data_IF_265749862308
#
_entry.id   IF_265749862308
#
_cell.length_a   1.000
_cell.length_b   1.000
_cell.length_c   1.000
_cell.angle_alpha   90.00
_cell.angle_beta   90.00
_cell.angle_gamma   90.00
#
_symmetry.space_group_name_H-M   'P 1'
#
loop_
_entity.id
_entity.type
_entity.pdbx_description
1 polymer ?
#
# COMPACT_ATOMS: atom_id res chain seq x y z
N UNK A 1 0.58 -1.03 -35.62
CA UNK A 1 -1.09 -0.61 -34.64
C UNK A 1 -0.77 1.04 -34.94
N UNK A 2 -2.62 1.33 -35.01
CA UNK A 2 -2.52 2.97 -35.10
C UNK A 2 -2.32 3.61 -33.70
N UNK A 3 -1.61 4.68 -33.16
CA UNK A 3 -1.81 5.27 -32.46
C UNK A 3 -3.25 5.94 -31.39
N UNK A 4 -3.74 6.08 -32.39
CA UNK A 4 -5.64 6.32 -31.98
C UNK A 4 -6.29 4.55 -31.30
N UNK A 5 -5.45 3.72 -31.72
CA UNK A 5 -6.11 2.54 -31.64
C UNK A 5 -5.38 2.30 -29.97
N UNK A 6 -4.01 2.65 -29.98
CA UNK A 6 -3.03 2.62 -28.72
C UNK A 6 -3.83 3.50 -27.72
N UNK A 7 -4.22 4.26 -27.82
CA UNK A 7 -4.90 5.76 -27.12
C UNK A 7 -6.43 5.40 -26.30
N UNK A 8 -6.63 4.34 -27.43
CA UNK A 8 -8.31 3.45 -26.83
C UNK A 8 -7.64 2.49 -26.26
N UNK A 9 -6.89 1.43 -26.11
CA UNK A 9 -6.50 0.75 -25.25
C UNK A 9 -6.41 1.07 -24.06
N UNK A 10 -5.76 2.11 -24.08
CA UNK A 10 -4.99 2.73 -22.28
C UNK A 10 -6.41 3.36 -22.00
N UNK A 11 -7.17 4.27 -22.33
CA UNK A 11 -8.35 4.78 -22.21
C UNK A 11 -9.01 3.84 -21.08
N UNK A 12 -9.27 2.15 -22.12
CA UNK A 12 -10.24 1.11 -21.49
C UNK A 12 -9.71 0.49 -20.36
N UNK A 13 -8.13 0.25 -20.37
CA UNK A 13 -7.39 -0.36 -19.28
C UNK A 13 -7.43 0.44 -17.53
N UNK A 14 -7.76 2.05 -18.32
CA UNK A 14 -7.56 2.88 -17.21
C UNK A 14 -8.48 2.89 -16.56
N UNK A 15 -9.43 2.76 -17.45
CA UNK A 15 -11.57 2.83 -16.66
C UNK A 15 -11.58 1.52 -16.00
N UNK A 16 -10.87 0.67 -16.40
CA UNK A 16 -10.46 -0.77 -15.60
C UNK A 16 -10.17 -0.76 -14.08
N UNK A 17 -9.06 -0.06 -14.54
CA UNK A 17 -8.30 0.52 -13.03
C UNK A 17 -9.07 1.29 -11.89
N UNK A 18 -9.60 2.29 -12.58
CA UNK A 18 -10.59 3.19 -11.83
C UNK A 18 -11.60 2.35 -10.97
N UNK A 19 -12.02 1.49 -11.99
CA UNK A 19 -13.07 0.49 -11.56
C UNK A 19 -12.98 -0.44 -10.40
N UNK A 20 -12.04 -0.93 -10.44
CA UNK A 20 -11.02 -1.74 -9.68
C UNK A 20 -10.60 -0.68 -8.40
N UNK A 21 -10.40 0.37 -8.51
CA UNK A 21 -10.07 1.30 -7.35
C UNK A 21 -11.39 1.74 -6.59
N UNK A 22 -12.06 2.02 -6.88
CA UNK A 22 -13.47 2.33 -6.50
C UNK A 22 -14.24 0.77 -5.70
N UNK A 23 -14.05 -0.39 -6.35
CA UNK A 23 -14.81 -1.34 -5.38
C UNK A 23 -13.78 -1.04 -4.21
N UNK A 24 -12.35 -1.35 -3.95
CA UNK A 24 -11.93 -1.42 -2.83
C UNK A 24 -11.82 -0.37 -1.92
N UNK A 25 -12.30 0.70 -2.21
CA UNK A 25 -12.61 2.30 -1.70
C UNK A 25 -13.97 2.40 -1.22
N UNK A 26 -14.73 1.62 -1.38
CA UNK A 26 -16.15 1.04 -0.96
C UNK A 26 -16.13 0.28 0.34
N UNK A 27 -15.46 -1.43 -0.04
CA UNK A 27 -14.91 -2.26 0.50
C UNK A 27 -14.32 -1.84 2.08
N UNK A 28 -13.10 -0.84 1.78
CA UNK A 28 -12.52 -0.91 2.95
C UNK A 28 -13.13 0.46 3.71
N UNK A 29 -14.16 1.13 3.05
CA UNK A 29 -15.28 1.91 3.87
C UNK A 29 -16.11 1.69 4.56
N UNK A 30 -16.61 0.47 4.56
CA UNK A 30 -17.81 -0.84 5.39
C UNK A 30 -17.13 -1.78 5.89
N UNK A 31 -15.39 -1.79 6.25
CA UNK A 31 -14.85 -2.89 7.10
C UNK A 31 -15.19 -2.20 8.18
N UNK A 32 -15.62 -3.09 9.35
CA UNK A 32 -15.69 -2.93 10.88
C UNK A 32 -14.42 -3.98 11.48
N UNK A 33 -14.31 -5.20 11.20
CA UNK A 33 -14.24 -6.08 11.95
C UNK A 33 -12.81 -6.91 11.30
N UNK A 34 -12.02 -7.56 12.35
CA UNK A 34 -10.34 -7.75 12.37
C UNK A 34 -10.27 -9.38 11.28
N UNK A 35 -11.55 -9.71 10.89
CA UNK A 35 -11.34 -10.73 9.86
C UNK A 35 -11.07 -10.18 8.47
N UNK A 36 -11.84 -8.98 8.56
CA UNK A 36 -11.01 -8.61 7.13
C UNK A 36 -9.52 -7.69 6.93
N UNK A 37 -8.69 -7.73 8.03
CA UNK A 37 -7.40 -7.61 7.54
C UNK A 37 -6.61 -8.61 6.56
N UNK A 38 -7.07 -9.63 6.15
CA UNK A 38 -6.08 -10.71 5.60
C UNK A 38 -6.79 -10.27 4.50
N UNK A 39 -8.17 -10.06 3.91
CA UNK A 39 -8.49 -9.84 2.65
C UNK A 39 -8.47 -8.24 2.48
N UNK A 40 -8.20 -7.22 3.37
CA UNK A 40 -7.79 -5.73 2.95
C UNK A 40 -5.97 -5.99 2.78
N UNK A 41 -4.63 -6.90 2.91
CA UNK A 41 -3.83 -7.17 2.97
C UNK A 41 -3.74 -7.65 1.06
N UNK A 42 -4.71 -8.92 1.27
CA UNK A 42 -4.99 -9.59 -0.83
C UNK A 42 -5.33 -8.44 -1.65
N UNK A 43 -6.41 -7.47 -0.95
CA UNK A 43 -6.95 -6.69 -2.14
C UNK A 43 -5.78 -5.24 -2.16
N UNK A 44 -5.41 -5.09 -1.06
CA UNK A 44 -3.96 -3.83 -1.01
C UNK A 44 -2.92 -4.29 -2.63
N UNK A 45 -2.76 -5.47 -2.13
CA UNK A 45 -1.83 -5.79 -3.06
C UNK A 45 -2.04 -5.55 -4.33
N UNK A 46 -3.23 -6.27 -4.45
CA UNK A 46 -3.64 -5.76 -6.23
C UNK A 46 -3.82 -4.50 -6.88
N UNK A 47 -4.20 -3.67 -5.84
CA UNK A 47 -4.34 -2.08 -6.08
C UNK A 47 -2.75 -1.24 -5.75
N UNK A 48 -1.92 -1.84 -5.23
CA UNK A 48 -0.37 -1.02 -5.55
C UNK A 48 -0.06 -1.84 -6.86
N UNK A 49 -0.14 -3.10 -7.33
CA UNK A 49 0.30 -3.29 -8.70
C UNK A 49 -0.71 -2.28 -9.54
N UNK A 50 -1.70 -2.31 -9.06
CA UNK A 50 -2.85 -1.74 -10.24
C UNK A 50 -2.48 0.09 -10.14
N UNK A 51 -1.95 0.71 -9.28
CA UNK A 51 -1.38 2.10 -9.16
C UNK A 51 0.34 2.08 -10.19
N UNK A 52 1.10 1.11 -9.91
CA UNK A 52 2.19 1.20 -10.87
C UNK A 52 2.15 0.99 -12.30
N UNK A 53 0.91 -0.05 -12.60
CA UNK A 53 0.26 -0.25 -14.09
C UNK A 53 -0.05 1.29 -14.14
N UNK A 54 -1.09 1.97 -13.81
CA UNK A 54 -1.81 3.13 -14.44
C UNK A 54 -0.77 4.43 -14.54
N UNK A 55 0.59 4.19 -13.58
CA UNK A 55 1.51 5.21 -13.91
C UNK A 55 2.25 5.30 -15.56
N UNK A 56 2.82 3.81 -15.90
CA UNK A 56 2.86 3.37 -16.95
C UNK A 56 2.35 4.07 -18.28
N UNK A 57 0.96 3.66 -17.88
CA UNK A 57 0.00 3.91 -18.80
C UNK A 57 -0.17 5.01 -18.79
N UNK A 58 -0.55 6.31 -17.75
CA UNK A 58 -0.49 7.18 -17.98
C UNK A 58 0.85 8.30 -18.52
N UNK A 59 1.92 7.66 -18.06
CA UNK A 59 2.89 8.26 -19.02
C UNK A 59 3.30 8.20 -20.53
N UNK A 60 2.36 6.77 -21.08
CA UNK A 60 2.23 6.57 -22.02
C UNK A 60 1.25 7.73 -23.11
N UNK A 61 0.41 7.41 -22.17
CA UNK A 61 -1.11 8.51 -22.86
C UNK A 61 -0.10 9.88 -22.88
N UNK A 62 -0.02 10.70 -22.14
CA UNK A 62 0.55 11.81 -21.67
C UNK A 62 1.91 12.00 -23.06
N UNK A 63 2.74 11.40 -23.68
CA UNK A 63 3.70 10.88 -24.30
C UNK A 63 2.85 11.01 -26.27
N UNK A 64 1.33 10.58 -26.05
CA UNK A 64 0.78 10.74 -27.14
C UNK A 64 0.42 11.91 -27.43
N UNK A 65 -0.61 12.14 -26.34
CA UNK A 65 -1.45 13.38 -25.89
C UNK A 65 -1.33 14.28 -24.84
N UNK A 66 -0.38 15.23 -24.88
CA UNK A 66 -0.56 16.02 -24.36
C UNK A 66 -1.19 16.95 -23.84
N UNK A 67 -2.59 16.70 -24.09
CA UNK A 67 -3.78 17.71 -23.39
C UNK A 67 -3.57 18.27 -21.59
N UNK A 68 -4.05 19.39 -21.52
CA UNK A 68 -4.28 19.28 -19.88
C UNK A 68 -4.84 18.53 -19.54
N UNK A 69 -6.39 18.55 -19.95
CA UNK A 69 -7.18 17.01 -19.53
C UNK A 69 -6.57 15.71 -19.07
N UNK A 70 -5.49 15.01 -19.78
CA UNK A 70 -4.78 14.16 -19.68
C UNK A 70 -3.91 14.34 -18.70
N UNK A 71 -3.53 15.58 -18.47
CA UNK A 71 -2.63 15.52 -17.04
C UNK A 71 -3.24 15.92 -15.69
N UNK A 72 -4.33 16.44 -15.98
CA UNK A 72 -5.39 16.63 -14.83
C UNK A 72 -5.69 15.56 -14.06
N UNK A 73 -6.21 14.51 -15.29
CA UNK A 73 -6.76 13.40 -14.75
C UNK A 73 -5.74 12.02 -14.02
N UNK A 74 -4.02 12.85 -14.03
CA UNK A 74 -2.96 12.16 -13.57
C UNK A 74 -3.08 12.62 -11.99
N UNK A 75 -3.12 13.67 -11.75
CA UNK A 75 -3.26 14.35 -10.25
C UNK A 75 -4.45 13.72 -9.42
N UNK A 76 -5.80 13.75 -10.39
CA UNK A 76 -7.20 13.18 -9.83
C UNK A 76 -7.17 11.77 -9.27
N UNK A 77 -5.90 11.07 -9.77
CA UNK A 77 -6.68 9.20 -9.89
C UNK A 77 -5.19 9.17 -8.94
N UNK A 78 -4.29 9.45 -8.82
CA UNK A 78 -2.97 9.27 -8.13
C UNK A 78 -3.28 9.60 -6.20
N UNK A 79 -4.24 11.16 -6.61
CA UNK A 79 -4.48 11.17 -5.11
C UNK A 79 -5.71 10.72 -4.77
N UNK A 80 -6.51 9.65 -5.46
CA UNK A 80 -7.16 8.45 -4.79
C UNK A 80 -6.80 6.91 -4.41
N UNK A 81 -5.19 7.00 -5.25
CA UNK A 81 -4.82 5.77 -4.88
C UNK A 81 -4.08 6.41 -3.59
N UNK A 82 -3.15 6.96 -3.52
CA UNK A 82 -2.52 7.31 -1.85
C UNK A 82 -3.60 7.35 -1.00
N UNK A 83 -4.62 8.07 -1.05
CA UNK A 83 -5.92 8.01 0.11
C UNK A 83 -6.07 6.83 0.03
N UNK A 84 -6.29 5.95 -0.68
CA UNK A 84 -7.09 4.42 -0.76
C UNK A 84 -5.86 3.39 -0.27
N UNK A 85 -4.73 3.63 -0.33
CA UNK A 85 -3.80 2.57 -0.25
C UNK A 85 -3.14 3.11 1.54
N UNK A 86 -3.45 4.41 1.94
CA UNK A 86 -2.95 5.10 3.28
C UNK A 86 -3.87 4.54 3.85
N UNK A 87 -5.37 4.96 3.78
CA UNK A 87 -6.92 4.24 4.79
C UNK A 87 -6.72 2.86 4.64
N UNK A 88 -6.10 2.27 3.85
CA UNK A 88 -6.14 0.42 3.71
C UNK A 88 -4.79 -0.10 4.57
N UNK A 89 -3.53 0.96 4.70
CA UNK A 89 -2.16 0.40 5.64
C UNK A 89 -2.99 0.86 7.13
N UNK A 90 -3.36 1.79 7.59
CA UNK A 90 -3.79 2.15 8.55
C UNK A 90 -5.00 1.01 9.16
N UNK A 91 -5.93 0.88 8.71
CA UNK A 91 -6.64 -0.56 8.81
C UNK A 91 -5.95 -1.54 9.13
N UNK A 92 -4.95 -2.01 8.56
CA UNK A 92 -4.48 -3.05 8.94
C UNK A 92 -3.13 -2.89 10.31
N UNK A 93 -2.93 -1.31 10.27
CA UNK A 93 -1.64 -1.50 11.60
C UNK A 93 -2.78 -1.31 12.55
N UNK A 94 -4.40 -0.48 12.91
CA UNK A 94 -5.15 -0.65 14.16
C UNK A 94 -5.88 -2.20 14.46
N UNK A 95 -5.57 -2.76 13.03
CA UNK A 95 -6.36 -4.48 13.43
C UNK A 95 -5.25 -5.28 14.01
N UNK A 96 -4.07 -4.90 13.78
CA UNK A 96 -2.75 -5.84 14.29
C UNK A 96 -2.37 -6.02 15.64
N UNK A 97 -1.93 -7.42 15.94
CA UNK A 97 -1.61 -7.29 17.52
C UNK A 97 -0.43 -6.33 17.51
N UNK A 98 -0.42 -5.59 18.33
CA UNK A 98 0.97 -4.84 18.89
C UNK A 98 2.27 -5.94 18.69
N UNK A 99 3.22 -5.30 18.35
CA UNK A 99 3.71 -6.16 17.77
C UNK A 99 5.16 -6.12 18.79
N UNK A 100 5.67 -7.42 19.56
CA UNK A 100 6.32 -6.92 21.18
C UNK A 100 7.54 -5.95 20.09
N UNK A 101 7.37 -4.99 20.95
CA UNK A 101 9.11 -3.87 20.10
C UNK A 101 10.13 -4.81 20.75
N UNK A 102 10.94 -5.58 20.43
CA UNK A 102 12.05 -6.18 20.54
C UNK A 102 13.05 -5.35 21.56
N UNK A 103 13.08 -4.89 22.70
CA UNK A 103 14.20 -4.42 23.19
C UNK A 103 15.00 -5.25 23.14
N UNK A 104 16.27 -5.17 21.79
CA UNK A 104 17.65 -6.13 21.98
C UNK A 104 17.94 -5.44 22.85
N UNK A 105 18.24 -6.25 24.66
CA UNK A 105 18.74 -5.45 25.56
C UNK A 105 18.81 -6.14 26.68
N UNK A 106 18.61 -8.05 26.37
CA UNK A 106 19.15 -9.08 27.29
C UNK A 106 21.08 -9.62 26.99
N UNK A 107 21.50 -8.85 27.72
CA UNK A 107 23.15 -8.91 28.08
C UNK A 107 23.07 -9.92 29.70
N UNK A 108 23.35 -11.18 29.49
CA UNK A 108 23.02 -12.07 30.85
C UNK A 108 24.53 -11.38 31.22
N UNK A 109 24.56 -11.42 32.46
CA UNK A 109 25.59 -10.64 33.48
C UNK A 109 25.93 -11.74 34.23
N UNK A 110 26.62 -12.32 33.69
CA UNK A 110 27.54 -13.27 34.70
C UNK A 110 28.69 -12.99 35.58
N UNK A 111 28.52 -12.18 36.25
CA UNK A 111 29.44 -12.07 37.63
C UNK A 111 28.70 -11.69 38.93
N UNK A 112 28.49 -12.11 39.87
CA UNK A 112 28.82 -12.11 41.47
C UNK A 112 29.37 -13.42 41.82
N UNK A 113 30.03 -13.79 42.76
CA UNK A 113 30.28 -15.27 43.14
C UNK A 113 32.05 -14.98 44.14
N UNK A 114 32.37 -13.81 44.03
CA UNK A 114 33.92 -14.09 45.01
C UNK A 114 33.74 -14.00 46.19
N UNK A 115 33.75 -15.20 46.72
CA UNK A 115 33.82 -15.60 48.62
C UNK A 115 35.41 -15.49 48.13
N UNK A 116 35.69 -14.23 49.38
CA UNK A 116 36.89 -13.70 49.75
C UNK A 116 36.88 -14.99 50.98
N UNK A 117 38.59 -16.10 51.70
CA UNK A 117 39.29 -15.85 52.13
C UNK A 117 38.42 -15.18 53.92
N UNK A 118 38.13 -15.79 54.93
CA UNK A 118 38.79 -15.60 56.60
C UNK A 118 39.24 -17.08 56.69
N UNK A 119 40.03 -16.65 57.25
CA UNK A 119 41.03 -17.58 58.49
C UNK A 119 40.44 -17.36 59.85
N UNK A 120 40.39 -18.56 60.41
CA UNK A 120 40.23 -18.65 61.81
C UNK A 120 40.68 -19.90 61.99
#
# INVERSE_FOLDING_TARGET
MSTEQRIKEIKARRAQIKAALTRFTNFISDVMNVENIVEIKTRLGKIELFFNEFDTLQSELEFIDETELVTSTRNDLENQFYKVIAKAKGLIEEGSPPTPKNHSGYHPNWKMGGTGISEL
#
